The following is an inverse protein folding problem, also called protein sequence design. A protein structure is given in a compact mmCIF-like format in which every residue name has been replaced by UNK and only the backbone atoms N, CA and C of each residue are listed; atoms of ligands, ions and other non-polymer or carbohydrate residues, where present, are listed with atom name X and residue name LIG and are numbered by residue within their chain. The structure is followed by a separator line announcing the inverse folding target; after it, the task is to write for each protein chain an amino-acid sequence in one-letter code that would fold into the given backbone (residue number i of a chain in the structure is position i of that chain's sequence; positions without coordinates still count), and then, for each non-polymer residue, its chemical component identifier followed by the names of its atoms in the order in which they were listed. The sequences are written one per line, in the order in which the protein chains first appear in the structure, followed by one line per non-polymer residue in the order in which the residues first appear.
data_IF_061282006069
#
_entry.id   IF_061282006069
#
_cell.length_a   1.000
_cell.length_b   1.000
_cell.length_c   1.000
_cell.angle_alpha   90.00
_cell.angle_beta   90.00
_cell.angle_gamma   90.00
#
_symmetry.space_group_name_H-M   'P 1'
#
loop_
_entity.id
_entity.type
_entity.pdbx_description
1 polymer ?
#
# COMPACT_ATOMS: atom_id res chain seq x y z
N UNK A 1 -2.60 -16.62 36.74
CA UNK A 1 -2.25 -15.07 36.02
C UNK A 1 -2.62 -14.46 34.70
N UNK A 2 -3.93 -14.27 34.41
CA UNK A 2 -3.61 -13.89 32.83
C UNK A 2 -3.22 -12.66 33.03
N UNK A 3 -2.29 -12.32 32.29
CA UNK A 3 -2.12 -11.15 31.63
C UNK A 3 -2.93 -10.56 30.73
N UNK A 4 -3.77 -9.43 31.00
CA UNK A 4 -4.52 -8.95 30.38
C UNK A 4 -3.71 -7.67 29.05
N UNK A 5 -3.47 -8.39 28.57
CA UNK A 5 -3.13 -7.43 27.40
C UNK A 5 -3.90 -5.64 27.27
N UNK A 6 -3.10 -4.64 28.08
CA UNK A 6 -3.48 -3.19 27.82
C UNK A 6 -3.90 -2.65 26.37
N UNK A 7 -4.94 -2.81 26.23
CA UNK A 7 -5.31 -2.01 24.54
C UNK A 7 -4.85 -0.67 24.42
N UNK A 8 -3.21 -0.59 24.59
CA UNK A 8 -2.63 0.63 24.14
C UNK A 8 -2.87 1.29 22.96
N UNK A 9 -4.09 2.39 22.93
CA UNK A 9 -4.25 3.35 21.92
C UNK A 9 -3.06 4.14 20.87
N UNK A 10 -2.17 4.54 22.07
CA UNK A 10 -1.06 5.23 21.68
C UNK A 10 0.32 4.61 21.23
N UNK A 11 0.13 3.64 20.06
CA UNK A 11 1.28 3.11 19.23
C UNK A 11 1.37 3.79 18.29
N UNK A 12 2.81 3.30 18.13
CA UNK A 12 3.92 4.01 16.77
C UNK A 12 2.73 3.98 15.29
N UNK A 13 1.84 2.66 15.15
CA UNK A 13 0.87 2.77 14.02
C UNK A 13 0.02 3.53 14.24
N UNK A 14 -0.62 3.76 15.25
CA UNK A 14 -1.43 5.09 15.48
C UNK A 14 -1.43 6.58 15.59
N UNK A 15 0.10 6.62 15.91
CA UNK A 15 0.57 8.19 16.15
C UNK A 15 1.27 8.10 14.68
N UNK A 16 1.74 7.91 13.72
CA UNK A 16 1.87 7.80 12.04
C UNK A 16 0.74 7.74 11.34
N UNK A 17 -0.54 7.25 11.70
CA UNK A 17 -1.69 7.36 11.14
C UNK A 17 -2.52 8.83 11.42
N UNK A 18 -2.57 9.01 12.79
CA UNK A 18 -2.76 10.44 12.75
C UNK A 18 -2.07 11.85 12.50
N UNK A 19 -0.92 11.48 12.53
CA UNK A 19 0.22 12.19 11.94
C UNK A 19 -0.02 12.90 10.84
N UNK A 20 -0.49 11.60 9.70
CA UNK A 20 -0.44 11.85 8.18
C UNK A 20 -1.93 11.95 8.16
N UNK A 21 -3.48 11.84 8.67
CA UNK A 21 -4.49 12.41 8.50
C UNK A 21 -4.32 13.92 8.97
N UNK A 22 -2.94 14.36 10.31
CA UNK A 22 -3.39 16.28 10.40
C UNK A 22 -2.55 16.68 9.28
N UNK A 23 -1.53 15.71 8.37
CA UNK A 23 -0.79 16.29 7.40
C UNK A 23 -1.52 16.61 6.23
N UNK A 24 -2.06 15.90 6.04
CA UNK A 24 -3.47 16.10 4.51
C UNK A 24 -4.34 17.15 4.79
N UNK A 25 -4.96 16.49 6.24
CA UNK A 25 -5.78 17.90 6.39
C UNK A 25 -5.84 19.75 5.82
N UNK A 26 -4.07 19.81 6.69
CA UNK A 26 -3.43 20.87 6.27
C UNK A 26 -3.03 21.65 5.22
N UNK A 27 -2.67 20.40 4.17
CA UNK A 27 -1.97 20.28 3.27
C UNK A 27 -3.30 21.11 1.63
N UNK A 28 -3.23 21.57 1.18
CA UNK A 28 -3.62 22.90 0.31
C UNK A 28 -4.54 22.13 -0.93
N UNK A 29 -3.64 21.37 -1.76
CA UNK A 29 -4.14 20.33 -2.51
C UNK A 29 -5.27 19.23 -2.17
N UNK A 30 -5.30 18.74 -1.00
CA UNK A 30 -6.65 18.19 -0.92
C UNK A 30 -7.96 18.82 -0.17
N UNK A 31 -8.77 17.95 -1.22
CA UNK A 31 -10.10 18.47 -1.49
C UNK A 31 -11.14 18.43 -0.30
N UNK A 32 -11.84 19.55 -0.12
CA UNK A 32 -12.47 19.84 0.86
C UNK A 32 -13.07 18.59 1.32
N UNK A 33 -14.30 18.27 0.77
CA UNK A 33 -14.87 16.84 1.13
C UNK A 33 -13.99 15.42 1.63
N UNK A 34 -12.80 15.16 1.50
CA UNK A 34 -11.81 14.49 1.87
C UNK A 34 -11.64 15.56 2.73
N UNK A 35 -11.02 15.94 3.28
CA UNK A 35 -10.48 17.11 4.56
C UNK A 35 -11.67 16.84 5.87
N UNK A 36 -12.54 16.93 5.38
CA UNK A 36 -13.85 16.63 6.49
C UNK A 36 -14.46 15.69 6.36
N UNK A 37 -13.76 14.18 5.75
CA UNK A 37 -14.00 13.12 6.09
C UNK A 37 -12.98 12.87 6.98
N UNK A 38 -11.77 13.10 6.69
CA UNK A 38 -10.55 13.26 7.53
C UNK A 38 -10.76 13.64 8.98
N UNK A 39 -11.29 14.95 8.90
CA UNK A 39 -11.58 15.24 10.62
C UNK A 39 -12.80 14.65 11.41
N UNK A 40 -13.50 13.77 10.32
CA UNK A 40 -14.10 12.98 11.65
C UNK A 40 -13.65 11.53 11.79
N UNK A 41 -12.13 11.16 11.51
CA UNK A 41 -11.73 10.21 12.07
C UNK A 41 -10.78 10.75 13.62
N UNK A 42 -10.41 11.69 13.31
CA UNK A 42 -9.62 12.47 14.61
C UNK A 42 -10.43 12.39 16.15
N UNK A 43 -11.50 12.16 16.30
CA UNK A 43 -11.93 12.28 17.31
C UNK A 43 -11.46 10.60 18.37
N UNK A 44 -11.47 9.47 16.81
CA UNK A 44 -10.89 8.18 17.31
C UNK A 44 -9.74 7.81 17.84
N UNK A 45 -8.86 9.28 17.36
CA UNK A 45 -7.43 8.84 17.64
C UNK A 45 -7.09 9.92 18.75
N UNK A 46 -7.88 10.28 20.03
CA UNK A 46 -7.66 11.72 20.54
C UNK A 46 -6.92 11.13 21.27
N UNK A 47 -6.76 9.68 22.26
CA UNK A 47 -5.71 8.99 22.97
C UNK A 47 -4.35 9.21 22.19
N UNK A 48 -4.30 9.46 20.79
CA UNK A 48 -3.02 9.18 20.82
C UNK A 48 -2.06 10.14 20.53
N UNK A 49 -1.19 10.09 20.62
CA UNK A 49 0.35 11.38 20.75
C UNK A 49 0.32 11.78 18.99
N UNK A 50 0.13 13.32 19.02
CA UNK A 50 0.59 13.94 17.14
C UNK A 50 2.29 13.30 17.46
N UNK A 51 2.66 13.15 16.52
CA UNK A 51 4.41 13.14 16.01
C UNK A 51 4.43 14.20 15.33
N UNK A 52 5.52 14.52 14.78
CA UNK A 52 6.36 14.83 13.51
C UNK A 52 6.09 14.04 13.08
N UNK A 53 5.51 14.72 11.25
CA UNK A 53 5.63 13.17 10.08
C UNK A 53 6.99 13.04 9.33
N UNK A 54 7.89 13.94 9.77
CA UNK A 54 9.43 13.80 9.46
C UNK A 54 10.09 12.71 10.85
N UNK A 55 9.19 12.52 12.18
CA UNK A 55 10.30 11.18 13.13
C UNK A 55 9.52 10.17 12.82
N UNK A 56 8.63 10.22 12.43
CA UNK A 56 8.03 8.94 12.25
C UNK A 56 9.61 7.61 11.88
N UNK A 57 9.32 6.51 12.08
CA UNK A 57 10.31 5.94 11.91
C UNK A 57 9.63 4.48 11.10
N UNK A 58 9.43 4.41 9.80
CA UNK A 58 8.72 3.67 9.13
C UNK A 58 9.29 2.06 8.82
N UNK A 59 10.73 2.16 9.32
CA UNK A 59 11.29 1.06 8.98
C UNK A 59 11.43 0.78 10.53
N UNK A 60 11.05 0.81 11.22
CA UNK A 60 10.68 0.00 13.32
C UNK A 60 8.92 0.02 13.16
N UNK A 61 8.39 0.15 12.29
CA UNK A 61 7.34 -0.28 12.54
C UNK A 61 7.00 -1.66 12.19
N UNK A 62 6.34 -2.35 13.24
CA UNK A 62 6.10 -4.19 13.27
C UNK A 62 4.96 -4.82 12.78
N UNK A 63 5.05 -5.54 11.35
CA UNK A 63 3.03 -6.05 11.18
C UNK A 63 3.26 -7.35 11.69
N UNK A 64 2.18 -8.32 12.39
CA UNK A 64 2.04 -9.18 12.43
C UNK A 64 0.36 -9.64 11.95
N UNK A 65 0.06 -10.47 12.23
CA UNK A 65 -1.16 -11.33 11.40
C UNK A 65 -2.50 -10.37 11.88
N UNK A 66 -2.49 -10.26 13.00
CA UNK A 66 -3.28 -9.22 13.85
C UNK A 66 -4.02 -7.68 13.16
N UNK A 67 -1.92 -7.44 12.80
CA UNK A 67 -2.61 -5.84 12.57
C UNK A 67 -2.28 -5.85 10.55
N UNK A 68 -2.25 -7.04 9.78
CA UNK A 68 -1.50 -6.98 8.75
C UNK A 68 -2.17 -6.02 8.34
N UNK A 69 -3.61 -5.42 8.03
CA UNK A 69 -4.42 -4.31 7.38
C UNK A 69 -4.03 -3.22 7.13
N UNK A 70 -3.34 -2.72 8.75
CA UNK A 70 -1.99 -1.49 8.86
C UNK A 70 -1.06 -1.09 8.31
N UNK A 71 -0.58 -2.59 7.75
CA UNK A 71 0.98 -2.49 6.84
C UNK A 71 0.56 -1.86 5.16
N UNK A 72 -0.42 -1.94 4.76
CA UNK A 72 -1.10 -1.50 3.58
C UNK A 72 -1.33 0.20 3.60
N UNK A 73 -2.24 0.60 4.93
CA UNK A 73 -2.48 1.91 5.26
C UNK A 73 -1.58 2.62 5.51
N UNK A 74 -0.51 1.83 6.23
CA UNK A 74 0.66 2.65 6.69
C UNK A 74 1.49 3.05 5.85
N UNK A 75 2.00 1.76 4.70
CA UNK A 75 2.60 1.78 3.28
C UNK A 75 2.30 3.15 2.64
N UNK A 76 0.78 3.20 2.31
CA UNK A 76 0.53 4.11 1.92
C UNK A 76 0.85 5.62 3.03
N UNK A 77 0.62 5.80 3.81
CA UNK A 77 1.00 6.89 4.82
C UNK A 77 2.15 7.28 4.58
N UNK A 78 3.16 6.55 4.71
CA UNK A 78 4.62 6.55 3.87
C UNK A 78 5.10 7.10 3.09
N UNK A 79 4.22 6.91 1.89
CA UNK A 79 4.68 7.38 0.29
C UNK A 79 3.61 9.14 0.31
N UNK A 80 2.58 9.38 1.09
CA UNK A 80 2.03 10.34 1.54
C UNK A 80 2.99 11.21 2.07
N UNK A 81 3.84 11.12 3.27
CA UNK A 81 4.79 12.01 4.31
C UNK A 81 5.94 11.80 3.30
N UNK A 82 6.55 11.21 2.58
CA UNK A 82 7.95 11.59 1.62
C UNK A 82 7.49 12.07 0.50
N UNK A 83 6.29 12.16 -0.02
CA UNK A 83 5.90 12.97 -1.27
C UNK A 83 5.61 14.05 -0.91
N UNK A 84 5.17 14.69 0.60
CA UNK A 84 5.06 16.21 0.77
C UNK A 84 5.68 16.80 1.36
N UNK A 85 6.82 16.23 2.22
CA UNK A 85 7.97 16.68 2.46
C UNK A 85 8.61 17.20 1.68
N UNK A 86 9.39 18.46 2.01
CA UNK A 86 9.96 19.49 1.30
C UNK A 86 11.25 18.39 1.00
N UNK A 87 11.51 17.93 -0.48
CA UNK A 87 12.94 17.81 -0.86
C UNK A 87 14.10 18.86 -0.58
N UNK A 88 15.60 18.75 -0.65
CA UNK A 88 16.32 19.82 -0.64
C UNK A 88 16.16 20.78 -1.85
N UNK A 89 15.67 20.04 -3.17
CA UNK A 89 15.69 20.73 -4.12
C UNK A 89 14.01 21.17 -4.27
N UNK A 90 14.58 23.11 -4.42
CA UNK A 90 13.33 23.70 -4.30
C UNK A 90 12.64 23.68 -5.72
N UNK A 91 11.90 22.94 -5.66
CA UNK A 91 10.72 23.15 -6.72
C UNK A 91 9.80 21.66 -6.96
N UNK A 92 10.22 20.86 -6.35
CA UNK A 92 9.47 18.96 -6.59
C UNK A 92 8.50 19.17 -5.43
N UNK A 93 7.21 20.23 -5.35
CA UNK A 93 6.45 19.57 -4.55
C UNK A 93 5.06 18.66 -5.36
N UNK A 94 5.52 18.02 -6.16
CA UNK A 94 4.67 16.89 -6.59
C UNK A 94 4.86 15.36 -6.28
N UNK A 95 3.37 15.08 -5.76
CA UNK A 95 3.28 13.87 -5.44
C UNK A 95 3.68 12.90 -6.18
N UNK A 96 3.80 12.67 -7.76
CA UNK A 96 4.20 12.31 -8.83
C UNK A 96 5.50 12.39 -8.98
N UNK A 97 6.62 13.25 -8.59
CA UNK A 97 7.80 13.34 -8.89
C UNK A 97 9.03 12.44 -8.11
N UNK A 98 7.95 11.66 -6.73
CA UNK A 98 9.38 11.25 -6.39
C UNK A 98 8.74 9.64 -6.03
N UNK A 99 7.41 9.16 -5.89
CA UNK A 99 7.67 7.93 -6.71
C UNK A 99 7.76 7.34 -7.54
N UNK A 100 8.85 6.47 -8.00
CA UNK A 100 8.70 6.05 -9.46
C UNK A 100 7.41 4.98 -9.85
N UNK A 101 7.23 5.04 -10.87
CA UNK A 101 6.02 4.29 -11.76
C UNK A 101 5.98 3.12 -11.52
N UNK A 102 7.43 2.03 -11.04
CA UNK A 102 7.52 0.87 -10.32
C UNK A 102 7.10 0.28 -8.63
N UNK A 103 7.41 1.49 -8.05
CA UNK A 103 7.16 1.71 -6.71
C UNK A 103 5.33 1.83 -6.84
N UNK A 104 4.51 2.81 -7.57
CA UNK A 104 3.22 3.04 -7.41
C UNK A 104 2.45 1.54 -8.32
N UNK A 105 3.41 0.86 -9.33
CA UNK A 105 2.90 -0.76 -10.09
C UNK A 105 2.79 -1.54 -8.41
N UNK A 106 3.96 -1.77 -7.88
CA UNK A 106 3.85 -2.60 -6.76
C UNK A 106 2.66 -2.22 -5.41
N UNK A 107 2.74 -0.86 -5.45
CA UNK A 107 1.40 -0.48 -4.85
C UNK A 107 0.32 -1.12 -5.02
N UNK A 108 -0.11 -0.34 -6.10
CA UNK A 108 -0.80 -1.07 -6.74
C UNK A 108 -1.45 -1.72 -6.88
N UNK A 109 -0.37 -3.56 -7.36
CA UNK A 109 -1.07 -4.91 -7.47
C UNK A 109 -1.68 -5.09 -6.07
N UNK A 110 -0.57 -4.97 -5.22
CA UNK A 110 -0.87 -5.17 -3.50
C UNK A 110 -2.11 -5.14 -3.46
N UNK A 111 -2.35 -3.32 -3.44
CA UNK A 111 -3.65 -3.22 -2.96
C UNK A 111 -4.55 -3.87 -3.66
N UNK A 112 -4.74 -4.01 -5.03
CA UNK A 112 -5.70 -4.99 -5.79
C UNK A 112 -6.14 -6.02 -4.74
N UNK A 113 -4.70 -6.91 -4.78
CA UNK A 113 -4.87 -8.47 -4.04
C UNK A 113 -5.82 -8.17 -2.71
N UNK A 114 -4.79 -7.47 -1.95
CA UNK A 114 -5.36 -7.08 -0.89
C UNK A 114 -7.17 -6.67 -0.43
N UNK A 115 -7.19 -5.90 -1.12
CA UNK A 115 -9.17 -5.42 -1.63
C UNK A 115 -9.80 -7.05 -1.83
N UNK A 116 -9.59 -8.03 -2.43
CA UNK A 116 -10.26 -8.76 -2.79
C UNK A 116 -9.63 -10.22 -1.91
N UNK A 117 -8.66 -10.01 -0.94
CA UNK A 117 -8.58 -11.22 0.21
C UNK A 117 -9.66 -10.39 1.23
N UNK A 118 -9.86 -9.23 1.44
CA UNK A 118 -10.84 -8.66 1.97
C UNK A 118 -11.94 -8.69 2.15
N UNK A 119 -13.05 -8.30 0.56
CA UNK A 119 -13.53 -8.45 0.36
C UNK A 119 -14.72 -9.47 -0.43
N UNK A 120 -13.53 -10.21 -0.65
CA UNK A 120 -13.88 -11.63 -2.02
C UNK A 120 -12.94 -12.83 -1.61
N UNK A 121 -13.15 -13.21 -0.21
CA UNK A 121 -12.39 -14.21 0.08
C UNK A 121 -12.77 -15.95 -0.78
N UNK A 122 -13.82 -15.42 -0.83
CA UNK A 122 -14.80 -16.82 -1.49
C UNK A 122 -13.94 -17.03 -2.88
N UNK A 123 -13.01 -16.13 -3.58
CA UNK A 123 -12.22 -16.71 -4.48
C UNK A 123 -10.87 -16.72 -4.37
N UNK A 124 -10.48 -17.69 -3.39
CA UNK A 124 -9.26 -17.71 -2.74
C UNK A 124 -8.25 -16.84 -3.55
N UNK A 125 -8.24 -15.61 -3.14
CA UNK A 125 -7.08 -14.21 -3.73
C UNK A 125 -5.34 -14.87 -3.38
N UNK A 126 -5.06 -14.82 -4.66
CA UNK A 126 -3.38 -15.32 -4.50
C UNK A 126 -2.58 -14.46 -5.44
N UNK A 127 -1.60 -14.86 -5.33
CA UNK A 127 -0.16 -14.65 -6.45
C UNK A 127 0.74 -15.83 -6.61
N UNK A 128 0.25 -16.49 -7.10
CA UNK A 128 1.40 -17.75 -7.07
C UNK A 128 2.45 -17.72 -8.12
N UNK A 129 3.24 -17.92 -8.39
CA UNK A 129 4.00 -18.11 -9.11
C UNK A 129 3.81 -19.52 -9.93
N UNK A 130 4.29 -18.72 -11.31
CA UNK A 130 3.69 -20.06 -12.68
C UNK A 130 5.12 -20.66 -13.23
N UNK A 131 5.34 -21.99 -13.36
CA UNK A 131 6.24 -22.64 -13.94
C UNK A 131 6.26 -22.55 -15.69
N UNK A 132 6.77 -22.22 -16.08
CA UNK A 132 7.34 -21.89 -17.46
C UNK A 132 6.84 -23.48 -18.10
N UNK A 133 5.97 -23.19 -18.98
CA UNK A 133 5.55 -24.90 -19.54
C UNK A 133 6.83 -24.53 -21.34
N UNK A 134 7.88 -25.51 -21.09
CA UNK A 134 8.39 -25.39 -22.00
C UNK A 134 9.20 -26.87 -22.38
N UNK A 135 9.74 -27.34 -23.63
CA UNK A 135 9.75 -28.83 -23.73
C UNK A 135 11.49 -28.55 -23.42
N UNK A 136 11.69 -29.64 -22.19
CA UNK A 136 13.16 -29.76 -21.70
C UNK A 136 14.37 -29.95 -22.45
N UNK A 137 14.68 -29.67 -23.98
CA UNK A 137 15.46 -30.17 -24.84
C UNK A 137 16.66 -29.07 -24.37
N UNK A 138 16.77 -28.18 -23.59
CA UNK A 138 17.78 -27.20 -23.07
C UNK A 138 17.82 -26.91 -21.67
N UNK A 139 18.03 -27.84 -20.78
CA UNK A 139 18.58 -27.32 -19.64
C UNK A 139 19.05 -26.38 -18.94
N UNK A 140 19.64 -25.57 -19.99
CA UNK A 140 20.58 -24.36 -19.99
C UNK A 140 19.97 -23.65 -20.08
N UNK A 141 18.79 -23.33 -20.56
CA UNK A 141 18.23 -22.12 -21.03
C UNK A 141 16.69 -21.49 -20.00
N UNK A 142 16.73 -23.30 -19.31
CA UNK A 142 16.06 -22.76 -17.91
C UNK A 142 16.35 -22.05 -16.81
N UNK A 143 17.48 -21.99 -16.48
CA UNK A 143 18.12 -21.19 -15.56
C UNK A 143 17.99 -19.65 -15.77
N UNK A 144 18.10 -19.43 -17.10
CA UNK A 144 18.14 -17.80 -17.97
C UNK A 144 16.70 -17.58 -17.15
N UNK A 145 15.33 -18.33 -17.55
CA UNK A 145 14.06 -17.67 -17.29
C UNK A 145 13.76 -17.15 -16.05
N UNK A 146 13.20 -15.48 -16.32
CA UNK A 146 12.39 -15.41 -14.98
C UNK A 146 11.17 -15.99 -14.16
N UNK A 147 11.58 -15.44 -13.02
CA UNK A 147 10.72 -16.11 -12.27
C UNK A 147 8.96 -15.83 -12.64
N UNK A 148 8.05 -16.63 -13.30
CA UNK A 148 6.93 -15.76 -13.62
C UNK A 148 5.71 -16.02 -12.46
N UNK A 149 5.16 -14.30 -12.24
CA UNK A 149 4.08 -14.67 -11.35
C UNK A 149 3.20 -13.51 -11.21
N UNK A 150 1.44 -14.14 -11.42
CA UNK A 150 0.98 -13.09 -11.54
C UNK A 150 0.49 -12.04 -10.56
N UNK A 151 -0.09 -11.23 -10.37
CA UNK A 151 -0.30 -9.92 -9.43
C UNK A 151 -1.15 -9.93 -8.77
N UNK A 152 -1.93 -10.52 -9.49
CA UNK A 152 -3.77 -11.53 -8.46
C UNK A 152 -4.08 -12.63 -10.00
N UNK A 153 -4.33 -14.10 -8.69
CA UNK A 153 -5.37 -15.12 -9.40
C UNK A 153 -6.50 -15.23 -8.21
N UNK A 154 -7.30 -14.85 -9.20
CA UNK A 154 -8.80 -15.79 -8.28
C UNK A 154 -9.32 -16.61 -8.89
N UNK A 155 -9.96 -17.51 -8.03
CA UNK A 155 -10.07 -19.17 -8.39
C UNK A 155 -12.01 -19.25 -7.65
N UNK A 156 -12.81 -19.68 -8.75
CA UNK A 156 -13.89 -20.06 -7.99
C UNK A 156 -14.85 -21.38 -9.13
N UNK A 157 -14.64 -22.24 -8.35
CA UNK A 157 -15.17 -23.61 -8.22
C UNK A 157 -13.46 -23.84 -9.57
N UNK A 158 -14.08 -24.06 -11.14
CA UNK A 158 -12.72 -24.76 -11.94
C UNK A 158 -12.29 -23.45 -12.64
N UNK A 159 -12.86 -21.99 -12.37
CA UNK A 159 -12.49 -21.32 -12.87
C UNK A 159 -11.49 -20.19 -12.39
N UNK A 160 -10.39 -19.76 -13.42
CA UNK A 160 -9.03 -19.28 -12.75
C UNK A 160 -9.07 -17.80 -13.81
N UNK A 161 -9.29 -16.62 -12.90
CA UNK A 161 -8.97 -15.40 -13.27
C UNK A 161 -7.79 -14.87 -12.91
N UNK A 162 -6.98 -14.57 -14.06
CA UNK A 162 -6.09 -13.76 -13.74
C UNK A 162 -6.02 -12.74 -14.07
N UNK A 163 -5.65 -11.52 -12.78
CA UNK A 163 -5.59 -10.07 -13.01
C UNK A 163 -4.23 -9.67 -13.45
N UNK A 164 -3.81 -8.29 -14.07
CA UNK A 164 -3.06 -8.31 -14.45
C UNK A 164 -2.99 -6.49 -14.29
N UNK A 165 -2.61 -6.02 -13.07
CA UNK A 165 -2.88 -5.12 -12.27
C UNK A 165 -1.57 -3.94 -12.73
N UNK A 166 -1.94 -2.42 -13.56
CA UNK A 166 -1.35 -1.47 -14.15
C UNK A 166 -1.87 -0.37 -13.66
N UNK A 167 -0.68 0.51 -12.70
CA UNK A 167 -0.54 2.03 -12.73
C UNK A 167 -0.52 2.38 -13.62
N UNK A 168 -1.13 3.42 -13.73
CA UNK A 168 -1.04 4.69 -14.85
C UNK A 168 -1.49 5.81 -14.51
N UNK A 169 -0.35 6.83 -14.06
CA UNK A 169 -0.62 8.12 -13.73
C UNK A 169 -1.71 9.12 -14.60
N UNK A 170 -2.04 8.72 -15.54
CA UNK A 170 -3.01 9.29 -16.11
C UNK A 170 -4.24 7.78 -16.96
N UNK A 171 -5.84 8.25 -17.13
CA UNK A 171 -6.46 7.31 -16.84
C UNK A 171 -6.33 7.11 -18.62
N UNK A 172 -6.08 7.86 -19.21
CA UNK A 172 -6.22 7.75 -20.61
C UNK A 172 -4.64 8.42 -21.31
N UNK A 173 -4.36 7.55 -21.73
CA UNK A 173 -3.16 7.75 -22.75
C UNK A 173 -3.81 8.15 -24.28
N UNK A 174 -3.87 9.75 -24.65
CA UNK A 174 -4.06 10.14 -26.46
C UNK A 174 -3.04 9.38 -27.14
N UNK A 175 -3.25 8.39 -27.43
CA UNK A 175 -2.04 7.94 -28.53
C UNK A 175 -2.34 9.14 -29.67
N UNK A 176 -0.67 9.17 -30.02
CA UNK A 176 -0.26 9.86 -30.95
C UNK A 176 -0.70 9.36 -32.37
#
# INVERSE_FOLDING_TARGET
LCEFDDYEADTPHNQALKSVIVLLIRHGEVEVSRKAALRRLLPYLDAVTLVAPTSIRWDALTFHRANATYRLLLGVCELVVRGLLPTEDPGATQLTSWVSDEQMNRLYERFVREYFVLHHPEFSPGAPSIAWDYDDTNAHGSEQLPAMRTDVTLRSGQRTLILDAKYYGQSLQVGM
#
